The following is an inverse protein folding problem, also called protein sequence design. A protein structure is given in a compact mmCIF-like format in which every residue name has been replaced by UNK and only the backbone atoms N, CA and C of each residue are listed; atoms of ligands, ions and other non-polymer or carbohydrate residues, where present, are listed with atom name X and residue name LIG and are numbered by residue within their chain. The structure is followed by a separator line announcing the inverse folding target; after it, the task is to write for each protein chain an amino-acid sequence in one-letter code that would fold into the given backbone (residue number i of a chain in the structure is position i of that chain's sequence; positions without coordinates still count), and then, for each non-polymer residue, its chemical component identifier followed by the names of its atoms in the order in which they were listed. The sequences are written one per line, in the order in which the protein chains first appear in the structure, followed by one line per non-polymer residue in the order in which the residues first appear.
data_IF_939786694844
#
_entry.id   IF_939786694844
#
_cell.length_a   1.000
_cell.length_b   1.000
_cell.length_c   1.000
_cell.angle_alpha   90.00
_cell.angle_beta   90.00
_cell.angle_gamma   90.00
#
_symmetry.space_group_name_H-M   'P 1'
#
loop_
_entity.id
_entity.type
_entity.pdbx_description
1 polymer ?
#
# COMPACT_ATOMS: atom_id res chain seq x y z
N UNK A 1 -10.18 18.95 80.85
CA UNK A 1 -10.45 18.08 79.45
C UNK A 1 -9.78 19.21 78.00
N UNK A 2 -8.85 19.86 77.73
CA UNK A 2 -8.62 20.77 76.60
C UNK A 2 -8.73 20.15 75.46
N UNK A 3 -9.93 20.39 74.02
CA UNK A 3 -9.56 20.07 72.82
C UNK A 3 -8.60 20.48 71.87
N UNK A 4 -7.38 20.11 71.70
CA UNK A 4 -6.68 20.28 70.68
C UNK A 4 -7.37 20.56 69.47
N UNK A 5 -7.65 22.02 68.90
CA UNK A 5 -8.34 22.12 67.42
C UNK A 5 -7.25 21.46 66.70
N UNK A 6 -7.65 21.24 65.94
CA UNK A 6 -6.68 21.00 64.59
C UNK A 6 -6.94 22.08 63.62
N UNK A 7 -5.53 22.69 63.38
CA UNK A 7 -5.24 23.84 62.47
C UNK A 7 -5.27 23.58 61.45
N UNK A 8 -6.38 23.57 60.62
CA UNK A 8 -6.87 23.41 59.05
C UNK A 8 -5.89 24.81 57.93
N UNK A 9 -4.45 23.63 57.86
CA UNK A 9 -3.90 24.42 56.77
C UNK A 9 -4.41 24.96 55.66
N UNK A 10 -4.72 26.07 55.09
CA UNK A 10 -4.86 25.99 53.70
C UNK A 10 -4.26 25.63 52.37
N UNK A 11 -4.70 24.70 52.00
CA UNK A 11 -4.42 23.99 50.62
C UNK A 11 -4.26 25.21 49.51
N UNK A 12 -3.24 25.81 49.15
CA UNK A 12 -2.92 26.62 48.13
C UNK A 12 -3.23 26.15 46.85
N UNK A 13 -4.37 26.44 46.45
CA UNK A 13 -4.82 26.41 45.10
C UNK A 13 -4.23 27.08 43.96
N UNK A 14 -3.15 26.21 43.69
CA UNK A 14 -1.98 27.15 42.89
C UNK A 14 -3.32 26.27 41.26
N UNK A 15 -3.94 27.70 40.68
CA UNK A 15 -4.48 27.93 39.55
C UNK A 15 -3.52 28.00 38.62
N UNK A 16 -4.06 27.49 37.17
CA UNK A 16 -3.56 27.48 36.28
C UNK A 16 -3.60 29.18 35.78
N UNK A 17 -2.43 29.81 34.67
CA UNK A 17 -2.79 30.96 34.58
C UNK A 17 -3.09 31.06 33.06
N UNK A 18 -3.98 31.62 32.07
CA UNK A 18 -4.26 31.79 31.04
C UNK A 18 -3.00 31.91 30.40
N UNK A 19 -1.92 32.06 30.94
CA UNK A 19 -0.54 32.57 29.64
C UNK A 19 -0.51 31.31 29.42
N UNK A 20 -0.32 30.31 30.36
CA UNK A 20 0.16 28.59 30.26
C UNK A 20 -0.53 28.42 29.01
N UNK A 21 -1.93 27.84 29.21
CA UNK A 21 -2.70 27.51 28.09
C UNK A 21 -2.35 28.56 26.85
N UNK A 22 -2.21 29.75 26.88
CA UNK A 22 -2.09 30.12 25.61
C UNK A 22 -0.37 29.92 25.10
N UNK A 23 0.79 29.71 25.47
CA UNK A 23 2.05 29.31 25.41
C UNK A 23 1.50 27.56 24.84
N UNK A 24 1.01 26.70 25.51
CA UNK A 24 0.78 25.52 25.05
C UNK A 24 0.37 25.48 23.47
N UNK A 25 -1.17 26.04 23.65
CA UNK A 25 -2.16 26.30 22.24
C UNK A 25 -0.85 26.04 20.88
N UNK A 26 0.19 27.59 21.11
CA UNK A 26 0.88 28.07 20.36
C UNK A 26 1.96 27.15 19.76
N UNK A 27 2.53 26.50 21.12
CA UNK A 27 3.59 25.23 20.60
C UNK A 27 2.91 24.05 20.23
N UNK A 28 1.62 23.62 20.61
CA UNK A 28 0.71 22.53 19.98
C UNK A 28 0.54 22.76 18.39
N UNK A 29 0.00 23.95 17.71
CA UNK A 29 0.03 24.63 16.70
C UNK A 29 1.11 23.95 15.31
N UNK A 30 2.46 24.89 16.34
CA UNK A 30 3.52 24.80 15.34
C UNK A 30 4.07 23.49 15.43
N UNK A 31 4.01 22.27 16.41
CA UNK A 31 4.09 20.75 16.64
C UNK A 31 3.63 20.29 15.74
N UNK A 32 2.03 20.60 15.37
CA UNK A 32 0.83 19.92 14.48
C UNK A 32 1.81 20.35 12.87
N UNK A 33 2.06 21.76 12.64
CA UNK A 33 2.30 21.94 11.15
C UNK A 33 3.62 21.58 10.83
N UNK A 34 4.33 21.81 11.81
CA UNK A 34 6.24 20.70 11.52
C UNK A 34 6.01 18.64 11.07
N UNK A 35 4.86 18.44 11.78
CA UNK A 35 4.73 16.67 11.62
C UNK A 35 4.03 17.13 10.13
N UNK A 36 3.09 17.73 9.93
CA UNK A 36 2.90 17.89 8.50
C UNK A 36 3.58 17.89 7.43
N UNK A 37 4.65 19.14 8.13
CA UNK A 37 5.84 19.19 6.48
C UNK A 37 6.66 18.67 6.37
N UNK A 38 6.93 17.44 7.66
CA UNK A 38 7.93 16.39 7.62
C UNK A 38 7.17 15.31 6.68
N UNK A 39 5.95 15.26 7.04
CA UNK A 39 4.96 13.94 6.32
C UNK A 39 4.89 14.50 4.55
N UNK A 40 4.95 15.61 4.69
CA UNK A 40 4.66 16.01 3.29
C UNK A 40 6.26 15.76 2.32
N UNK A 41 7.46 16.18 3.12
CA UNK A 41 8.84 15.76 2.66
C UNK A 41 8.86 14.17 2.37
N UNK A 42 8.48 13.63 3.45
CA UNK A 42 8.95 12.19 3.61
C UNK A 42 7.84 11.01 3.02
N UNK A 43 6.99 12.02 2.10
CA UNK A 43 5.63 10.79 0.86
C UNK A 43 7.14 10.91 -0.18
N UNK A 44 7.53 9.99 -0.18
CA UNK A 44 8.79 10.11 -1.09
C UNK A 44 8.53 10.40 -2.11
N UNK A 45 9.44 10.82 -3.07
CA UNK A 45 9.99 10.78 -4.16
C UNK A 45 9.83 9.56 -4.50
N UNK A 46 8.28 8.68 -4.80
CA UNK A 46 7.89 7.37 -5.03
C UNK A 46 8.85 7.19 -6.71
N UNK A 47 10.16 6.27 -6.56
CA UNK A 47 10.88 6.72 -7.67
C UNK A 47 10.44 6.38 -8.60
N UNK A 48 10.33 6.70 -10.25
CA UNK A 48 9.81 6.77 -11.28
C UNK A 48 9.64 5.74 -11.61
N UNK A 49 10.14 4.37 -10.96
CA UNK A 49 10.35 3.06 -10.96
C UNK A 49 8.87 2.48 -10.28
N UNK A 50 8.46 3.11 -8.89
CA UNK A 50 7.40 2.39 -8.61
C UNK A 50 6.12 3.27 -8.80
N UNK A 51 5.97 4.25 -9.40
CA UNK A 51 4.92 4.81 -10.01
C UNK A 51 4.81 3.87 -11.66
N UNK A 52 5.75 3.75 -12.43
CA UNK A 52 5.67 2.73 -13.63
C UNK A 52 4.78 0.79 -13.10
N UNK A 53 5.39 0.88 -12.60
CA UNK A 53 5.04 -0.66 -11.91
C UNK A 53 3.68 -1.01 -11.44
N UNK A 54 3.11 0.50 -10.74
CA UNK A 54 1.83 0.47 -10.82
C UNK A 54 1.04 0.49 -11.56
N UNK A 55 1.33 1.72 -12.43
CA UNK A 55 0.56 1.90 -14.14
C UNK A 55 0.33 0.69 -14.75
N UNK A 56 1.82 0.01 -14.83
CA UNK A 56 1.84 -1.44 -15.64
C UNK A 56 0.80 -2.47 -14.73
N UNK A 57 1.17 -2.94 -13.92
CA UNK A 57 -0.05 -3.63 -13.14
C UNK A 57 -1.32 -3.38 -13.09
N UNK A 58 -1.97 -2.05 -13.14
CA UNK A 58 -2.90 -1.89 -13.76
C UNK A 58 -3.52 -1.82 -14.95
N UNK A 59 -2.19 -1.93 -16.15
CA UNK A 59 -2.52 -2.00 -17.59
C UNK A 59 -2.83 -3.30 -17.83
N UNK A 60 -2.16 -4.23 -17.04
CA UNK A 60 -2.09 -5.59 -17.16
C UNK A 60 -3.51 -6.27 -16.45
N UNK A 61 -4.08 -5.51 -15.28
CA UNK A 61 -5.49 -5.91 -14.44
C UNK A 61 -6.72 -5.66 -15.50
N UNK A 62 -6.21 -4.39 -16.41
CA UNK A 62 -7.51 -4.12 -17.27
C UNK A 62 -7.58 -4.64 -18.39
N UNK A 63 -6.50 -5.36 -19.25
CA UNK A 63 -6.30 -6.17 -20.12
C UNK A 63 -7.07 -7.69 -19.55
N UNK A 64 -6.68 -7.82 -18.30
CA UNK A 64 -7.11 -9.77 -17.62
C UNK A 64 -8.70 -9.47 -17.75
N UNK A 65 -9.18 -8.07 -16.98
CA UNK A 65 -10.90 -7.79 -17.13
C UNK A 65 -11.13 -7.68 -18.84
N UNK A 66 -11.03 -7.29 -19.57
CA UNK A 66 -11.89 -7.22 -20.77
C UNK A 66 -11.50 -8.59 -21.27
N UNK A 67 -10.25 -9.88 -20.85
CA UNK A 67 -10.04 -10.81 -22.00
C UNK A 67 -11.49 -11.67 -21.11
N UNK A 68 -11.68 -11.69 -19.38
CA UNK A 68 -13.09 -12.11 -19.05
C UNK A 68 -14.14 -11.83 -19.31
N UNK A 69 -14.61 -10.66 -19.86
CA UNK A 69 -15.40 -10.06 -20.49
C UNK A 69 -15.88 -10.60 -21.97
N UNK A 70 -15.09 -10.35 -22.65
CA UNK A 70 -15.04 -11.46 -23.87
C UNK A 70 -15.34 -12.96 -23.98
N UNK A 71 -14.41 -14.16 -22.99
CA UNK A 71 -14.10 -15.38 -22.88
C UNK A 71 -14.99 -15.49 -21.54
N UNK A 72 -15.58 -14.71 -20.41
CA UNK A 72 -16.55 -15.21 -19.07
C UNK A 72 -15.25 -15.48 -18.15
N UNK A 73 -14.22 -16.01 -18.47
CA UNK A 73 -12.97 -16.79 -17.58
C UNK A 73 -11.67 -15.49 -17.60
N UNK A 74 -10.86 -15.82 -16.35
CA UNK A 74 -8.85 -15.32 -16.69
C UNK A 74 -8.37 -16.50 -17.35
N UNK A 75 -7.48 -16.63 -18.19
CA UNK A 75 -6.69 -17.20 -17.99
C UNK A 75 -5.81 -18.42 -17.13
N UNK A 76 -6.04 -19.46 -17.46
CA UNK A 76 -4.79 -20.34 -15.79
C UNK A 76 -3.39 -19.67 -15.64
N UNK A 77 -2.99 -20.35 -14.87
CA UNK A 77 -1.77 -20.03 -14.45
C UNK A 77 -0.62 -20.27 -15.33
N UNK A 78 -1.14 -21.49 -15.87
CA UNK A 78 0.07 -22.11 -17.23
C UNK A 78 -0.41 -21.35 -18.56
N UNK A 79 -1.15 -20.37 -18.66
CA UNK A 79 -1.47 -19.75 -19.74
C UNK A 79 -0.81 -18.52 -19.15
N UNK A 80 -1.28 -17.67 -18.40
CA UNK A 80 -0.42 -16.31 -17.76
C UNK A 80 -0.74 -15.40 -18.06
N UNK A 81 0.00 -14.37 -17.69
CA UNK A 81 -0.11 -12.92 -18.67
C UNK A 81 0.53 -13.13 -20.18
N UNK A 82 1.17 -14.33 -20.85
CA UNK A 82 1.06 -14.51 -21.91
C UNK A 82 0.34 -14.59 -22.80
N UNK A 83 -1.45 -15.11 -22.15
CA UNK A 83 -2.51 -15.21 -22.63
C UNK A 83 -2.99 -13.85 -23.85
N UNK A 84 -2.51 -12.84 -22.96
CA UNK A 84 -3.02 -11.58 -23.24
C UNK A 84 -2.35 -10.87 -24.85
N UNK A 85 -0.97 -11.51 -24.76
CA UNK A 85 -0.72 -10.92 -26.06
C UNK A 85 -0.60 -12.07 -27.56
N UNK A 86 -0.34 -13.24 -26.70
CA UNK A 86 -0.65 -14.66 -28.10
C UNK A 86 -2.01 -15.33 -27.56
N UNK A 87 -3.01 -15.78 -28.67
CA UNK A 87 -3.84 -16.84 -27.98
C UNK A 87 -3.55 -18.12 -27.41
N UNK A 88 -3.77 -18.48 -26.23
CA UNK A 88 -3.13 -19.65 -25.53
C UNK A 88 -3.96 -20.95 -26.12
N UNK A 89 -3.31 -22.01 -26.88
CA UNK A 89 -3.46 -23.09 -27.42
C UNK A 89 -3.65 -24.36 -26.23
N UNK A 90 -3.59 -23.91 -24.68
CA UNK A 90 -4.02 -24.76 -23.70
C UNK A 90 -5.15 -24.61 -22.87
N UNK A 91 -5.72 -25.87 -22.91
CA UNK A 91 -7.22 -25.29 -22.31
C UNK A 91 -6.95 -24.68 -20.75
N UNK A 92 -8.06 -23.70 -20.82
CA UNK A 92 -9.01 -23.53 -21.62
C UNK A 92 -9.08 -22.36 -22.50
N UNK A 93 -9.35 -22.69 -23.79
CA UNK A 93 -9.36 -22.32 -25.13
C UNK A 93 -10.43 -21.00 -25.22
N UNK A 94 -9.66 -19.54 -25.60
CA UNK A 94 -10.80 -18.68 -25.07
C UNK A 94 -11.23 -18.82 -27.30
N UNK A 95 -12.91 -18.43 -27.03
CA UNK A 95 -13.43 -18.43 -28.06
C UNK A 95 -13.32 -17.13 -28.98
N UNK A 96 -13.58 -15.79 -28.21
CA UNK A 96 -13.44 -14.66 -28.59
C UNK A 96 -12.25 -14.09 -28.26
N UNK A 97 -10.92 -14.44 -28.82
CA UNK A 97 -9.87 -13.53 -28.18
C UNK A 97 -9.25 -13.25 -29.04
N UNK A 98 -8.97 -11.80 -28.84
CA UNK A 98 -8.40 -10.67 -29.04
C UNK A 98 -7.21 -10.18 -28.48
N UNK A 99 -6.31 -9.38 -29.47
CA UNK A 99 -4.82 -9.16 -28.87
C UNK A 99 -5.20 -8.24 -27.89
N UNK A 100 -5.42 -8.11 -26.65
CA UNK A 100 -5.76 -7.26 -25.43
C UNK A 100 -4.25 -6.42 -24.94
N UNK A 101 -3.26 -7.04 -25.51
CA UNK A 101 -1.85 -6.25 -25.00
C UNK A 101 -0.87 -6.35 -25.97
N UNK A 102 -0.73 -5.13 -26.41
CA UNK A 102 0.76 -4.85 -27.65
C UNK A 102 2.08 -6.04 -27.68
N UNK A 103 2.61 -5.75 -26.43
CA UNK A 103 3.69 -6.41 -25.31
C UNK A 103 3.59 -6.06 -23.75
N UNK A 104 4.14 -7.24 -23.65
CA UNK A 104 4.35 -7.56 -21.99
C UNK A 104 4.95 -6.03 -21.29
N UNK A 105 4.97 -5.25 -20.58
CA UNK A 105 6.04 -4.30 -20.02
C UNK A 105 7.01 -5.64 -18.90
N UNK A 106 8.16 -4.87 -18.90
CA UNK A 106 9.15 -5.45 -17.65
C UNK A 106 8.50 -4.32 -16.70
N UNK A 107 8.75 -5.34 -15.90
CA UNK A 107 9.32 -4.00 -14.12
C UNK A 107 9.95 -2.98 -14.77
N UNK A 108 9.83 -2.07 -13.88
CA UNK A 108 11.47 -1.37 -13.76
C UNK A 108 12.64 -1.86 -13.51
N UNK A 109 12.93 -3.24 -13.06
CA UNK A 109 13.63 -3.57 -12.77
C UNK A 109 14.53 -5.27 -13.72
N UNK A 110 13.61 -4.88 -14.54
CA UNK A 110 13.69 -5.50 -15.80
C UNK A 110 13.47 -7.36 -15.32
N UNK A 111 12.86 -7.16 -14.22
CA UNK A 111 12.17 -8.63 -14.03
C UNK A 111 10.39 -9.04 -14.92
N UNK A 112 10.44 -10.04 -14.94
CA UNK A 112 8.53 -10.27 -15.37
C UNK A 112 7.72 -10.22 -14.52
N UNK A 113 6.53 -9.17 -14.69
CA UNK A 113 5.47 -9.47 -14.00
C UNK A 113 5.00 -11.12 -13.68
N UNK A 114 4.48 -11.59 -12.41
CA UNK A 114 4.14 -12.63 -11.89
C UNK A 114 2.21 -12.33 -11.72
N UNK A 115 1.73 -13.43 -12.18
CA UNK A 115 0.43 -13.57 -12.48
C UNK A 115 -0.43 -14.47 -11.41
N UNK A 116 -1.17 -14.55 -10.93
CA UNK A 116 -2.02 -15.75 -9.38
C UNK A 116 -3.39 -15.72 -9.60
N UNK A 117 -4.02 -16.91 -10.10
CA UNK A 117 -5.24 -17.34 -10.27
C UNK A 117 -5.57 -18.49 -9.61
N UNK A 118 -6.60 -18.82 -8.35
CA UNK A 118 -7.20 -17.29 -7.67
C UNK A 118 -5.70 -16.19 -7.20
N UNK A 119 -5.93 -15.15 -7.23
CA UNK A 119 -5.12 -14.34 -6.25
C UNK A 119 -5.52 -14.12 -4.66
N UNK A 120 -4.72 -13.65 -4.18
CA UNK A 120 -4.33 -13.24 -2.40
C UNK A 120 -5.86 -12.92 -2.03
N UNK A 121 -6.54 -11.98 -2.66
CA UNK A 121 -7.03 -10.66 -2.39
C UNK A 121 -8.31 -10.16 -3.38
N UNK A 122 -7.74 -10.69 -4.36
CA UNK A 122 -8.74 -10.36 -5.36
C UNK A 122 -9.07 -11.70 -6.36
N UNK A 123 -9.59 -11.80 -7.33
CA UNK A 123 -9.98 -12.57 -8.34
C UNK A 123 -8.43 -13.39 -8.93
N UNK A 124 -8.10 -12.21 -9.17
CA UNK A 124 -6.52 -12.34 -9.93
C UNK A 124 -5.67 -11.80 -9.36
N UNK A 125 -4.63 -11.47 -9.24
CA UNK A 125 -3.56 -11.24 -8.78
C UNK A 125 -2.35 -10.98 -9.51
N UNK A 126 -1.62 -9.95 -10.06
CA UNK A 126 -0.45 -9.75 -10.74
C UNK A 126 0.23 -8.69 -9.97
N UNK A 127 1.39 -9.11 -9.47
CA UNK A 127 2.53 -8.70 -8.51
C UNK A 127 3.90 -8.65 -9.83
N UNK A 128 4.73 -7.50 -9.27
CA UNK A 128 6.26 -7.53 -9.43
C UNK A 128 7.08 -8.21 -8.14
N UNK A 129 8.13 -8.72 -8.66
CA UNK A 129 9.29 -9.21 -7.45
C UNK A 129 10.07 -7.79 -6.71
N UNK A 130 10.12 -7.02 -7.96
CA UNK A 130 10.51 -5.47 -7.51
C UNK A 130 12.37 -6.06 -7.57
N UNK A 131 13.06 -5.35 -7.06
CA UNK A 131 14.48 -4.97 -6.43
C UNK A 131 13.92 -5.51 -5.01
N UNK A 132 14.26 -6.53 -4.49
CA UNK A 132 14.47 -7.51 -2.95
C UNK A 132 14.80 -5.99 -2.55
N UNK A 133 14.18 -5.80 -1.78
CA UNK A 133 14.34 -5.94 -0.23
C UNK A 133 14.70 -4.71 0.57
N UNK A 134 14.57 -3.24 0.00
CA UNK A 134 14.53 -1.80 0.91
C UNK A 134 13.12 -1.71 1.08
N UNK A 135 12.57 -2.59 1.68
CA UNK A 135 10.81 -2.34 2.84
C UNK A 135 11.41 -1.20 3.66
N UNK A 136 11.50 0.45 3.59
CA UNK A 136 11.69 1.06 4.73
C UNK A 136 10.53 0.63 6.03
N UNK A 137 10.79 1.29 6.98
CA UNK A 137 9.79 0.83 8.25
C UNK A 137 8.49 1.26 8.23
N UNK A 138 8.37 2.09 6.97
CA UNK A 138 6.74 2.74 7.28
C UNK A 138 6.09 1.71 5.92
N UNK A 139 6.66 1.34 5.26
CA UNK A 139 6.02 -0.23 4.16
C UNK A 139 5.84 -1.36 5.35
N UNK A 140 6.95 -2.06 5.61
CA UNK A 140 6.84 -3.17 6.14
C UNK A 140 5.84 -2.83 7.50
N UNK A 141 5.96 -1.48 8.65
CA UNK A 141 4.51 -1.22 9.31
C UNK A 141 3.16 -1.22 9.12
N UNK A 142 2.96 -0.91 7.34
CA UNK A 142 1.71 -1.20 6.87
C UNK A 142 1.45 -2.49 6.25
N UNK A 143 2.25 -3.10 5.83
CA UNK A 143 2.01 -4.65 5.67
C UNK A 143 1.77 -5.40 6.74
N UNK A 144 2.60 -5.18 8.23
CA UNK A 144 2.02 -5.57 9.31
C UNK A 144 0.24 -5.22 10.15
N UNK A 145 -0.20 -4.09 9.54
CA UNK A 145 -1.20 -3.36 10.23
C UNK A 145 -2.21 -4.01 8.93
N UNK A 146 -1.68 -4.34 7.73
CA UNK A 146 -2.73 -5.12 6.45
C UNK A 146 -2.97 -6.15 6.90
N UNK A 147 -2.22 -7.08 7.55
CA UNK A 147 -2.23 -8.62 7.46
C UNK A 147 -2.03 -9.12 6.37
N UNK A 148 -1.30 -8.55 5.58
CA UNK A 148 -0.70 -9.06 4.18
C UNK A 148 0.45 -9.99 4.52
N UNK A 149 0.22 -11.16 3.60
CA UNK A 149 1.36 -11.64 3.84
C UNK A 149 2.38 -11.77 2.68
N UNK A 150 3.64 -12.20 3.01
CA UNK A 150 4.77 -11.41 2.02
C UNK A 150 4.50 -11.71 0.61
N UNK A 151 4.92 -11.32 -0.33
CA UNK A 151 4.77 -12.10 -1.79
C UNK A 151 6.14 -12.82 -1.53
N UNK A 152 6.09 -14.20 -1.96
CA UNK A 152 7.37 -15.07 -1.91
C UNK A 152 7.80 -15.10 -3.53
N UNK A 153 8.83 -14.30 -3.25
CA UNK A 153 9.62 -14.18 -4.64
C UNK A 153 10.68 -15.29 -4.82
N UNK A 154 10.87 -16.48 -4.09
CA UNK A 154 11.72 -17.54 -4.65
C UNK A 154 11.34 -18.27 -5.26
N UNK A 155 11.89 -18.39 -6.97
CA UNK A 155 12.30 -19.80 -7.54
C UNK A 155 12.03 -20.28 -6.98
#
# INVERSE_FOLDING_TARGET
MKQMQAKNVPRKNIGFTIIEIMIIIMILVLLIAILIAISFHFKGKESKAAIQERQDILRIENAMRFYRLDNSFYPSNDQGIAALTKKPLIEPIPQHWVKYLNEIPKDPWGLPYHYSNPGRFKPIEIYSCGHNGEQNFWVRFKYWLTSNPKINCKN
#
